data_IF_238098648613
#
_entry.id   IF_238098648613
#
_cell.length_a   1.000
_cell.length_b   1.000
_cell.length_c   1.000
_cell.angle_alpha   90.00
_cell.angle_beta   90.00
_cell.angle_gamma   90.00
#
_symmetry.space_group_name_H-M   'P 1'
#
loop_
_entity.id
_entity.type
_entity.pdbx_description
1 polymer ?
#
# COMPACT_ATOMS: atom_id res chain seq x y z
N UNK A 1 8.54 -0.43 15.98
CA UNK A 1 9.72 0.08 15.55
C UNK A 1 10.05 1.08 15.68
N UNK A 2 11.07 2.14 15.77
CA UNK A 2 11.03 3.96 15.81
C UNK A 2 11.21 3.81 13.88
N UNK A 3 10.63 4.99 13.66
CA UNK A 3 10.65 5.64 11.98
C UNK A 3 12.21 5.05 11.79
N UNK A 4 12.73 5.71 12.13
CA UNK A 4 14.48 5.42 11.71
C UNK A 4 15.54 5.44 13.25
N UNK A 5 16.45 4.52 12.62
CA UNK A 5 17.17 4.32 14.08
C UNK A 5 18.19 5.88 14.84
N UNK A 6 17.36 7.28 14.64
CA UNK A 6 17.66 8.48 15.04
C UNK A 6 16.38 8.64 16.72
N UNK A 7 17.48 9.38 17.44
CA UNK A 7 17.07 10.03 18.75
C UNK A 7 15.50 10.51 18.38
N UNK A 8 15.51 11.65 17.41
CA UNK A 8 14.60 12.74 17.13
C UNK A 8 12.82 11.17 16.27
N UNK A 9 13.27 10.16 15.94
CA UNK A 9 12.01 9.36 15.78
C UNK A 9 11.25 8.12 16.73
N UNK A 10 12.04 8.44 18.07
CA UNK A 10 11.51 7.93 18.78
C UNK A 10 10.20 7.90 19.33
N UNK A 11 9.86 9.09 19.02
CA UNK A 11 8.37 9.31 19.54
C UNK A 11 7.05 9.03 18.21
N UNK A 12 8.05 8.12 16.96
CA UNK A 12 6.88 7.77 15.94
C UNK A 12 6.81 6.51 15.34
N UNK A 13 6.31 5.65 14.72
CA UNK A 13 6.76 4.58 14.07
C UNK A 13 7.07 4.65 12.56
N UNK A 14 7.08 3.40 11.82
CA UNK A 14 6.35 3.30 10.62
C UNK A 14 5.34 2.30 10.23
N UNK A 15 4.75 1.88 8.84
CA UNK A 15 4.21 1.10 8.60
C UNK A 15 4.93 -0.62 9.06
N UNK A 16 4.43 -0.97 10.11
CA UNK A 16 4.58 -2.53 10.54
C UNK A 16 4.94 -3.50 10.13
N UNK A 17 5.88 -3.58 9.46
CA UNK A 17 6.55 -4.41 8.46
C UNK A 17 7.19 -6.01 9.07
N UNK A 18 7.77 -5.45 10.57
CA UNK A 18 8.41 -6.19 10.99
C UNK A 18 7.86 -7.76 10.93
N UNK A 19 6.99 -8.01 11.33
CA UNK A 19 6.10 -9.31 11.86
C UNK A 19 6.62 -10.11 10.17
N UNK A 20 6.24 -9.31 9.23
CA UNK A 20 6.18 -10.17 7.61
C UNK A 20 7.33 -10.62 7.13
N UNK A 21 8.34 -9.45 7.74
CA UNK A 21 9.55 -9.41 7.46
C UNK A 21 10.27 -11.11 7.98
N UNK A 22 10.28 -11.29 9.15
CA UNK A 22 10.33 -12.47 10.54
C UNK A 22 9.65 -13.54 9.73
N UNK A 23 8.77 -13.77 9.15
CA UNK A 23 7.72 -14.56 8.55
C UNK A 23 7.98 -15.32 6.96
N UNK A 24 8.59 -14.10 6.00
CA UNK A 24 9.23 -14.37 5.25
C UNK A 24 10.78 -15.09 5.22
N UNK A 25 11.73 -14.58 6.35
CA UNK A 25 12.91 -15.06 6.68
C UNK A 25 12.62 -16.45 6.94
N UNK A 26 11.41 -16.63 7.91
CA UNK A 26 11.21 -18.49 8.29
C UNK A 26 11.01 -19.06 7.37
N UNK A 27 10.26 -18.31 6.43
CA UNK A 27 9.38 -19.15 5.08
C UNK A 27 10.41 -19.73 3.80
N UNK A 28 11.87 -18.78 3.98
CA UNK A 28 12.84 -19.03 3.13
C UNK A 28 13.40 -20.28 3.76
N UNK A 29 14.34 -19.72 4.85
CA UNK A 29 15.44 -20.66 5.67
C UNK A 29 14.82 -21.77 6.34
N UNK A 30 13.58 -22.22 6.98
CA UNK A 30 13.21 -22.75 7.67
C UNK A 30 13.88 -22.69 8.97
N UNK A 31 14.38 -21.75 9.04
CA UNK A 31 15.17 -21.43 10.58
C UNK A 31 14.24 -20.72 11.83
N UNK A 32 13.92 -21.68 12.71
CA UNK A 32 13.16 -21.34 14.06
C UNK A 32 13.93 -20.98 15.17
N UNK A 33 15.27 -20.89 14.61
CA UNK A 33 15.90 -21.44 16.13
C UNK A 33 15.93 -19.99 17.20
N UNK A 34 15.73 -18.70 16.59
CA UNK A 34 15.45 -17.46 16.98
C UNK A 34 13.92 -17.09 17.82
N UNK A 35 12.96 -18.13 16.90
CA UNK A 35 11.74 -17.89 16.98
C UNK A 35 10.69 -17.29 17.95
N UNK A 36 11.38 -18.07 19.29
CA UNK A 36 10.73 -17.52 20.78
C UNK A 36 10.72 -15.93 21.00
N UNK A 37 12.28 -15.53 20.91
CA UNK A 37 13.07 -14.43 20.83
C UNK A 37 12.47 -13.52 20.40
N UNK A 38 11.85 -13.70 18.85
CA UNK A 38 11.39 -12.66 18.07
C UNK A 38 9.93 -12.89 18.55
N UNK A 39 9.06 -13.81 18.70
CA UNK A 39 7.47 -13.70 19.15
C UNK A 39 7.28 -12.53 20.37
N UNK A 40 8.06 -12.34 21.20
CA UNK A 40 7.91 -11.71 21.99
C UNK A 40 7.85 -10.40 21.66
N UNK A 41 8.83 -9.76 20.46
CA UNK A 41 9.29 -8.66 20.26
C UNK A 41 7.66 -8.15 19.27
N UNK A 42 7.77 -9.30 18.34
CA UNK A 42 6.67 -9.27 17.60
C UNK A 42 4.99 -8.67 18.39
N UNK A 43 5.03 -9.84 19.23
CA UNK A 43 4.11 -9.50 20.32
C UNK A 43 3.81 -8.00 20.77
N UNK A 44 4.69 -7.72 20.95
CA UNK A 44 5.55 -5.75 21.65
C UNK A 44 5.00 -4.83 20.76
N UNK A 45 5.25 -5.45 19.19
CA UNK A 45 5.01 -4.26 18.83
C UNK A 45 3.34 -4.34 18.20
N UNK A 46 2.82 -5.28 18.24
CA UNK A 46 1.41 -5.17 17.85
C UNK A 46 0.73 -4.81 19.01
N UNK A 47 1.42 -5.05 20.07
CA UNK A 47 0.20 -4.41 21.40
C UNK A 47 0.57 -2.63 21.32
N UNK A 48 1.43 -2.39 21.40
CA UNK A 48 1.97 -1.01 20.90
C UNK A 48 0.74 -0.57 19.55
N UNK A 49 0.94 -0.81 18.57
CA UNK A 49 -0.03 -0.57 17.61
C UNK A 49 -1.75 -0.56 18.20
N UNK A 50 -2.13 -1.58 18.79
CA UNK A 50 -3.50 -2.12 19.34
C UNK A 50 -3.98 -0.93 20.64
N UNK A 51 -2.38 -0.73 21.49
CA UNK A 51 -2.77 0.58 22.53
C UNK A 51 -3.21 1.70 22.47
N UNK A 52 -1.83 2.29 21.27
CA UNK A 52 -1.27 3.53 20.85
C UNK A 52 -2.57 4.32 19.74
N UNK A 53 -2.94 3.23 18.72
CA UNK A 53 -3.36 3.97 17.34
C UNK A 53 -4.78 3.28 16.93
N UNK A 54 -5.32 2.58 18.26
CA UNK A 54 -7.06 1.96 17.67
C UNK A 54 -7.56 3.39 18.11
N UNK A 55 -8.87 3.30 17.06
CA UNK A 55 -9.71 4.38 17.54
C UNK A 55 -11.09 3.62 17.27
N UNK A 56 -12.16 3.33 18.54
CA UNK A 56 -13.10 2.30 18.62
C UNK A 56 -14.28 3.96 18.13
N UNK A 57 -15.40 3.12 16.97
CA UNK A 57 -16.50 4.01 16.71
C UNK A 57 -17.89 3.25 16.07
N UNK A 58 -18.91 3.52 16.36
CA UNK A 58 -20.08 2.91 15.11
C UNK A 58 -20.19 3.55 14.05
N UNK A 59 -20.33 2.51 13.13
CA UNK A 59 -20.43 3.01 11.87
C UNK A 59 -22.18 3.33 11.28
N UNK A 60 -22.37 4.12 10.24
CA UNK A 60 -23.50 4.19 10.45
C UNK A 60 -24.57 3.27 9.80
N UNK A 61 -23.44 2.25 9.69
CA UNK A 61 -25.07 0.90 10.12
C UNK A 61 -25.30 0.23 11.19
N UNK A 62 -24.89 1.20 12.30
CA UNK A 62 -24.66 0.55 13.18
C UNK A 62 -24.29 -0.31 14.51
N UNK A 63 -22.89 -0.59 13.48
CA UNK A 63 -21.97 -1.10 13.97
C UNK A 63 -20.70 -0.77 14.90
N UNK A 64 -20.20 -1.51 16.05
CA UNK A 64 -19.14 -1.22 16.92
C UNK A 64 -17.95 -1.57 16.15
N UNK A 65 -16.80 -0.83 15.47
CA UNK A 65 -15.92 -1.38 15.10
C UNK A 65 -14.85 -0.77 15.50
N UNK A 66 -13.47 -1.52 15.88
CA UNK A 66 -12.17 -0.46 15.63
C UNK A 66 -11.18 -1.02 14.75
N UNK A 67 -10.61 0.21 14.53
CA UNK A 67 -9.44 0.29 13.37
C UNK A 67 -8.60 1.10 13.79
N UNK A 68 -7.15 1.20 12.72
CA UNK A 68 -6.11 2.04 13.44
C UNK A 68 -5.73 3.28 12.16
N UNK A 69 -4.97 3.73 13.20
CA UNK A 69 -4.95 5.52 12.34
C UNK A 69 -3.32 5.96 12.85
N UNK A 70 -2.79 6.40 12.10
CA UNK A 70 -1.39 6.99 12.21
C UNK A 70 -1.59 8.18 13.27
N UNK A 71 -1.66 8.52 14.07
CA UNK A 71 -1.61 9.58 15.15
C UNK A 71 -0.05 9.09 16.41
N UNK A 72 0.56 10.45 15.51
CA UNK A 72 1.92 11.05 16.78
C UNK A 72 1.81 11.97 17.33
N UNK A 73 1.38 11.64 18.91
CA UNK A 73 1.62 12.67 19.68
C UNK A 73 3.00 13.48 19.50
N UNK A 74 2.58 14.69 18.79
CA UNK A 74 3.71 15.88 18.48
C UNK A 74 3.01 17.22 18.46
N UNK A 75 3.56 18.26 19.21
CA UNK A 75 3.15 19.79 18.84
C UNK A 75 4.04 20.35 18.43
N UNK A 76 5.14 20.20 17.91
CA UNK A 76 6.07 20.98 18.03
C UNK A 76 6.75 20.53 16.31
N UNK A 77 7.51 21.53 15.44
CA UNK A 77 8.59 21.01 14.40
C UNK A 77 9.19 19.61 14.22
N UNK A 78 9.25 18.90 13.23
CA UNK A 78 10.15 17.82 13.58
C UNK A 78 11.10 17.94 13.73
N UNK A 79 12.29 17.70 14.10
CA UNK A 79 13.94 18.23 14.07
C UNK A 79 14.30 18.07 12.75
N UNK A 80 14.17 16.85 12.42
CA UNK A 80 14.93 16.88 11.04
C UNK A 80 14.53 17.92 9.72
N UNK A 81 13.44 18.27 10.00
CA UNK A 81 12.05 19.05 8.61
C UNK A 81 11.78 20.07 9.35
N UNK A 82 12.58 20.97 10.60
CA UNK A 82 12.39 22.29 10.98
C UNK A 82 11.65 23.31 10.50
N UNK A 83 12.62 23.71 9.20
CA UNK A 83 11.79 24.69 8.92
C UNK A 83 10.78 24.50 7.50
N UNK A 84 10.71 23.73 7.16
CA UNK A 84 9.39 23.56 6.28
C UNK A 84 8.29 23.17 7.32
N UNK A 85 8.61 22.84 8.34
CA UNK A 85 7.41 22.68 9.00
C UNK A 85 7.02 23.56 9.52
N UNK A 86 8.19 24.62 10.30
CA UNK A 86 7.61 25.70 10.10
C UNK A 86 7.14 26.76 9.86
N UNK A 87 7.17 26.48 8.40
CA UNK A 87 7.01 27.50 7.23
C UNK A 87 5.03 27.25 6.62
N UNK A 88 5.30 25.74 7.07
CA UNK A 88 3.90 25.45 7.06
C UNK A 88 2.88 26.15 8.02
N UNK A 89 3.30 26.11 8.81
CA UNK A 89 2.56 26.02 10.29
C UNK A 89 2.19 27.98 10.77
N UNK A 90 3.24 28.43 11.02
CA UNK A 90 3.31 29.92 10.91
C UNK A 90 2.85 30.87 9.63
N UNK A 91 3.23 30.68 8.17
CA UNK A 91 2.35 31.06 7.39
C UNK A 91 1.42 30.48 7.05
N UNK A 92 0.31 29.74 7.98
CA UNK A 92 -1.17 29.64 7.98
C UNK A 92 -1.95 30.46 8.97
N UNK A 93 -1.56 30.90 9.85
CA UNK A 93 -2.31 32.26 10.91
C UNK A 93 -3.31 31.17 11.47
N UNK A 94 -2.96 30.10 11.98
CA UNK A 94 -3.23 29.10 12.95
C UNK A 94 -3.51 29.66 14.56
N UNK A 95 -4.65 29.29 15.26
CA UNK A 95 -4.60 29.30 16.45
C UNK A 95 -3.38 28.29 16.75
N UNK A 96 -3.48 28.52 18.47
CA UNK A 96 -2.49 27.71 18.63
C UNK A 96 -2.36 26.02 19.24
N UNK A 97 -4.00 25.81 19.35
CA UNK A 97 -4.75 24.34 19.16
C UNK A 97 -4.49 23.63 17.45
N UNK A 98 -4.83 24.92 16.86
CA UNK A 98 -4.82 24.11 14.96
C UNK A 98 -2.96 24.05 14.47
N UNK A 99 -2.34 24.91 15.54
CA UNK A 99 -1.16 25.18 14.80
C UNK A 99 -0.22 23.32 15.28
N UNK A 100 -0.54 23.00 17.20
CA UNK A 100 -0.61 21.92 17.60
C UNK A 100 -0.72 20.82 16.78
N UNK A 101 -2.06 20.71 16.35
CA UNK A 101 -2.87 19.48 15.55
C UNK A 101 -2.03 19.62 14.10
N UNK A 102 -1.55 20.82 13.60
CA UNK A 102 -1.20 20.65 12.29
C UNK A 102 0.24 20.05 12.33
N UNK A 103 1.20 19.99 13.54
CA UNK A 103 2.32 19.43 13.91
C UNK A 103 1.93 17.87 14.00
N UNK A 104 1.12 17.68 14.37
CA UNK A 104 0.53 16.55 14.88
C UNK A 104 0.23 15.76 13.85
N UNK A 105 -0.51 16.05 12.86
CA UNK A 105 -0.24 15.81 11.05
C UNK A 105 0.11 16.03 10.19
N UNK A 106 1.38 16.61 10.47
CA UNK A 106 2.42 16.42 9.80
C UNK A 106 3.48 15.22 10.27
N UNK A 107 3.82 14.74 11.65
CA UNK A 107 4.09 13.77 12.15
C UNK A 107 4.04 12.88 12.24
N UNK A 108 2.30 12.69 11.92
CA UNK A 108 2.00 11.28 11.58
C UNK A 108 1.53 10.58 9.92
N UNK A 109 1.95 12.00 9.35
CA UNK A 109 2.02 11.64 7.57
C UNK A 109 3.05 11.21 7.48
N UNK A 110 4.10 11.30 8.28
CA UNK A 110 5.97 10.52 8.46
C UNK A 110 5.80 9.44 8.88
N UNK A 111 5.30 9.35 10.02
CA UNK A 111 4.55 7.37 10.68
C UNK A 111 3.49 6.60 9.93
N UNK A 112 3.04 7.31 8.37
CA UNK A 112 2.50 6.75 7.94
C UNK A 112 3.31 6.16 6.44
N UNK A 113 5.04 6.75 6.24
CA UNK A 113 5.49 6.53 5.41
C UNK A 113 4.98 7.19 4.07
N UNK A 114 4.20 7.91 3.58
CA UNK A 114 3.69 9.10 3.39
C UNK A 114 4.00 10.37 3.34
N UNK A 115 4.75 10.76 3.44
CA UNK A 115 5.13 12.03 3.93
C UNK A 115 5.91 13.02 2.59
N UNK A 116 4.82 13.67 1.66
CA UNK A 116 3.79 14.65 1.93
C UNK A 116 2.90 13.69 0.85
N UNK A 117 1.58 13.93 1.10
CA UNK A 117 0.44 13.07 0.14
C UNK A 117 -0.80 13.94 -0.13
N UNK A 118 -1.39 14.30 -0.67
CA UNK A 118 -2.78 14.57 -1.42
C UNK A 118 -4.07 13.70 -0.61
N UNK A 119 -3.36 12.32 -0.58
CA UNK A 119 -4.18 11.52 0.50
C UNK A 119 -4.76 11.73 1.85
N UNK A 120 -3.57 12.69 2.15
CA UNK A 120 -4.03 13.24 3.93
C UNK A 120 -4.52 14.60 3.75
N UNK A 121 -4.63 15.40 2.97
CA UNK A 121 -4.95 16.98 2.35
C UNK A 121 -6.94 16.76 2.34
N UNK A 122 -7.82 17.49 2.43
CA UNK A 122 -8.94 17.34 2.25
C UNK A 122 -9.15 17.89 0.66
N UNK A 123 -8.96 18.96 0.17
CA UNK A 123 -8.88 19.84 -1.12
C UNK A 123 -7.87 20.27 -1.95
N UNK A 124 -6.91 18.52 -2.54
CA UNK A 124 -5.75 18.76 -3.29
C UNK A 124 -5.34 20.11 -4.18
N UNK A 125 -4.18 20.93 -4.18
CA UNK A 125 -4.34 21.82 -4.68
C UNK A 125 -3.12 21.57 -5.70
N UNK A 126 -3.73 21.35 -7.19
CA UNK A 126 -2.55 21.20 -8.74
C UNK A 126 -1.29 22.15 -8.60
N UNK A 127 -0.62 22.04 -8.88
CA UNK A 127 0.38 22.64 -9.12
C UNK A 127 0.84 23.98 -8.53
N UNK A 128 0.65 23.37 -6.82
CA UNK A 128 0.94 24.63 -6.17
C UNK A 128 2.15 24.43 -5.53
N UNK A 129 3.27 25.37 -4.73
CA UNK A 129 3.96 25.30 -3.40
C UNK A 129 3.58 24.24 -2.77
N UNK A 130 4.57 22.91 -2.34
CA UNK A 130 4.20 22.22 -1.22
C UNK A 130 3.43 22.62 -0.15
N UNK A 131 3.81 23.91 0.71
CA UNK A 131 3.57 24.28 1.85
C UNK A 131 1.71 24.55 1.60
N UNK A 132 1.66 25.27 0.98
CA UNK A 132 -0.30 25.33 0.68
C UNK A 132 -0.74 23.98 0.53
N UNK A 133 -0.57 22.67 0.40
CA UNK A 133 -0.93 21.71 0.85
C UNK A 133 -0.87 21.07 1.76
N UNK A 134 0.68 21.12 2.46
CA UNK A 134 0.66 20.66 4.29
C UNK A 134 -0.07 21.89 5.00
N UNK A 135 -0.47 22.82 4.72
CA UNK A 135 -1.51 23.42 5.80
C UNK A 135 -2.69 22.91 5.77
N UNK A 136 -3.05 22.21 4.64
CA UNK A 136 -4.52 21.42 5.03
C UNK A 136 -4.06 19.74 5.72
N UNK A 137 -2.93 19.41 5.84
CA UNK A 137 -2.86 17.94 6.70
C UNK A 137 -3.96 17.53 7.61
N UNK A 138 -4.16 16.54 7.66
CA UNK A 138 -5.18 15.58 8.69
C UNK A 138 -5.06 14.53 8.20
N UNK A 139 -4.02 13.90 8.80
CA UNK A 139 -3.57 12.75 8.73
C UNK A 139 -3.94 11.62 10.07
N UNK A 140 -4.27 12.38 10.90
CA UNK A 140 -4.46 11.82 12.16
C UNK A 140 -6.20 11.59 12.33
N UNK A 141 -6.71 12.41 10.93
CA UNK A 141 -8.21 12.16 11.43
C UNK A 141 -8.77 10.81 9.88
N UNK A 142 -7.51 10.09 9.46
CA UNK A 142 -8.19 9.06 8.40
C UNK A 142 -7.39 8.06 8.85
N UNK A 143 -8.90 6.75 9.06
CA UNK A 143 -8.12 5.70 9.26
C UNK A 143 -8.14 5.29 7.98
N UNK A 144 -6.86 4.73 7.77
CA UNK A 144 -5.90 4.45 6.79
C UNK A 144 -5.85 2.73 6.10
N UNK A 145 -6.41 2.52 4.85
CA UNK A 145 -7.06 0.80 4.55
C UNK A 145 -5.42 0.03 4.48
N UNK A 146 -4.31 0.91 4.28
CA UNK A 146 -2.69 -0.01 3.87
C UNK A 146 -2.59 -0.04 5.42
N UNK A 147 -2.79 0.38 6.86
CA UNK A 147 -2.22 0.42 7.98
C UNK A 147 -2.90 -0.90 8.27
N UNK A 148 -4.55 -0.88 8.22
CA UNK A 148 -5.23 -1.72 8.35
C UNK A 148 -5.04 -3.33 8.30
N UNK A 149 -4.55 -3.14 6.86
CA UNK A 149 -3.80 -4.41 5.71
C UNK A 149 -2.91 -5.10 6.61
N UNK A 150 -1.77 -3.97 6.73
CA UNK A 150 -0.53 -4.56 7.46
C UNK A 150 -0.97 -5.14 8.71
N UNK A 151 -2.17 -4.54 9.63
CA UNK A 151 -2.20 -5.05 10.84
C UNK A 151 -3.21 -6.51 10.60
N UNK A 152 -4.06 -6.53 9.86
CA UNK A 152 -4.35 -7.95 9.17
C UNK A 152 -3.34 -9.12 8.50
N UNK A 153 -2.73 -8.90 8.04
CA UNK A 153 -1.40 -10.06 7.79
C UNK A 153 -0.31 -9.87 8.93
N UNK A 154 -0.25 -9.43 10.00
CA UNK A 154 0.49 -9.52 10.81
C UNK A 154 -0.44 -10.36 11.75
N UNK A 155 -1.90 -9.72 12.17
CA UNK A 155 -2.31 -11.17 12.49
C UNK A 155 -2.22 -12.81 12.28
N UNK A 156 -2.41 -12.40 11.20
CA UNK A 156 -2.55 -13.61 10.43
C UNK A 156 -0.98 -14.29 10.55
N UNK A 157 -0.11 -13.68 10.11
CA UNK A 157 1.67 -13.77 10.13
C UNK A 157 1.84 -14.75 11.81
N UNK A 158 1.14 -13.74 12.87
CA UNK A 158 1.43 -14.04 14.12
C UNK A 158 0.84 -15.40 14.19
N UNK A 159 -0.65 -15.28 14.06
CA UNK A 159 -0.84 -16.93 14.54
C UNK A 159 -0.73 -17.86 13.94
N UNK A 160 0.22 -18.11 12.61
CA UNK A 160 1.10 -18.76 12.08
C UNK A 160 2.74 -19.51 12.83
N UNK A 161 3.17 -17.86 13.23
CA UNK A 161 4.50 -18.53 13.96
C UNK A 161 4.02 -18.78 15.56
N UNK A 162 2.63 -18.12 16.42
CA UNK A 162 2.62 -19.12 17.18
C UNK A 162 1.92 -20.78 17.25
N UNK A 163 1.75 -21.08 16.40
CA UNK A 163 1.56 -22.44 15.87
C UNK A 163 2.86 -22.97 15.51
N UNK A 164 3.92 -22.81 15.31
CA UNK A 164 5.28 -23.41 15.35
C UNK A 164 5.89 -23.84 16.88
N UNK A 165 5.14 -22.47 17.82
CA UNK A 165 5.57 -22.90 18.98
C UNK A 165 5.33 -23.59 19.89
N UNK A 166 3.91 -23.60 20.21
CA UNK A 166 3.26 -23.66 21.23
C UNK A 166 1.92 -24.71 20.82
N UNK A 167 1.60 -25.83 21.46
CA UNK A 167 0.74 -27.04 21.29
C UNK A 167 -0.86 -26.04 21.13
N UNK A 168 -1.99 -26.33 20.23
CA UNK A 168 -2.79 -26.16 20.00
C UNK A 168 -3.75 -26.13 21.31
N UNK A 169 -3.92 -24.82 21.42
CA UNK A 169 -4.79 -24.23 22.64
C UNK A 169 -6.17 -23.29 22.46
N UNK A 170 -7.29 -23.74 22.45
CA UNK A 170 -8.75 -22.55 22.57
C UNK A 170 -8.02 -20.93 23.26
N UNK A 171 -7.04 -20.81 23.65
CA UNK A 171 -6.88 -19.53 24.87
C UNK A 171 -5.39 -19.17 24.71
N UNK A 172 -4.86 -20.02 23.82
CA UNK A 172 -3.30 -19.78 23.13
C UNK A 172 -3.17 -18.34 22.50
N UNK A 173 -1.85 -17.97 22.35
CA UNK A 173 -1.71 -17.38 21.31
C UNK A 173 -2.11 -17.23 19.81
N UNK A 174 -1.89 -18.36 19.43
CA UNK A 174 -2.25 -18.64 17.68
C UNK A 174 -3.72 -18.34 17.46
N UNK A 175 -4.52 -18.78 18.64
CA UNK A 175 -6.05 -18.82 18.68
C UNK A 175 -6.64 -16.95 18.71
N UNK A 176 -5.62 -16.23 20.08
CA UNK A 176 -5.81 -15.12 20.11
C UNK A 176 -5.84 -13.87 18.68
N UNK A 177 -4.50 -14.30 18.24
CA UNK A 177 -4.90 -13.56 16.51
C UNK A 177 -5.30 -13.98 15.50
N UNK A 178 -6.03 -15.11 15.70
CA UNK A 178 -6.91 -15.70 14.27
C UNK A 178 -8.11 -15.10 15.07
N UNK A 179 -8.66 -14.63 16.02
CA UNK A 179 -9.72 -14.04 16.37
C UNK A 179 -9.49 -12.40 15.79
N UNK A 180 -8.62 -11.72 16.21
CA UNK A 180 -8.02 -10.78 15.79
C UNK A 180 -7.83 -10.23 14.02
N UNK A 181 -7.29 -11.03 13.57
CA UNK A 181 -7.86 -11.45 11.97
C UNK A 181 -8.75 -10.88 11.53
N UNK A 182 -9.54 -12.10 12.25
CA UNK A 182 -11.04 -12.04 11.62
C UNK A 182 -12.01 -10.78 11.99
N UNK A 183 -11.59 -10.65 13.31
CA UNK A 183 -12.39 -8.70 13.28
C UNK A 183 -11.90 -7.84 13.27
N UNK A 184 -11.00 -7.93 12.19
CA UNK A 184 -10.05 -6.88 11.38
C UNK A 184 -10.44 -6.91 10.56
N UNK A 185 -10.52 -8.42 9.63
CA UNK A 185 -10.84 -8.35 8.57
C UNK A 185 -12.42 -7.94 8.32
N UNK A 186 -13.70 -8.17 9.08
CA UNK A 186 -14.81 -7.80 8.80
C UNK A 186 -14.84 -6.52 9.36
N UNK A 187 -14.14 -5.75 10.33
CA UNK A 187 -14.18 -4.15 10.52
C UNK A 187 -13.76 -3.76 9.28
N UNK A 188 -12.78 -3.88 8.13
CA UNK A 188 -12.24 -3.51 7.20
C UNK A 188 -13.06 -3.47 6.14
N UNK A 189 -13.78 -4.49 6.04
CA UNK A 189 -14.91 -4.77 4.80
C UNK A 189 -16.40 -3.60 5.37
N UNK A 190 -16.52 -3.48 6.53
CA UNK A 190 -17.71 -3.18 6.79
C UNK A 190 -17.10 -1.43 6.11
N UNK A 191 -16.32 -0.94 6.39
CA UNK A 191 -15.84 0.57 6.73
C UNK A 191 -14.99 0.94 5.42
N UNK A 192 -14.06 0.14 5.17
CA UNK A 192 -13.65 0.30 3.77
C UNK A 192 -13.62 0.40 2.38
N UNK A 193 -14.40 -0.75 2.17
CA UNK A 193 -15.64 -1.46 1.00
C UNK A 193 -16.26 -0.58 0.66
N UNK A 194 -16.49 -0.27 -0.33
CA UNK A 194 -17.53 0.60 -1.03
C UNK A 194 -18.29 0.21 -2.36
N UNK A 195 -19.43 -0.98 -1.75
CA UNK A 195 -19.99 -1.62 -1.98
C UNK A 195 -20.78 -1.18 -3.71
N UNK A 196 -20.87 0.06 -3.67
CA UNK A 196 -21.63 0.80 -5.17
C UNK A 196 -20.17 1.00 -5.82
N UNK A 197 -18.98 1.46 -5.58
CA UNK A 197 -17.78 1.69 -6.10
C UNK A 197 -16.97 0.48 -6.52
N UNK A 198 -17.45 -0.50 -5.90
CA UNK A 198 -16.65 -1.79 -5.74
C UNK A 198 -15.12 -1.58 -5.91
N UNK A 199 -14.74 -0.47 -5.03
CA UNK A 199 -12.89 -0.55 -4.54
C UNK A 199 -13.12 0.12 -2.73
N UNK A 200 -11.86 -0.32 -2.38
CA UNK A 200 -11.25 -0.01 -1.19
C UNK A 200 -10.98 1.87 -0.66
N UNK A 201 -11.40 2.16 0.43
CA UNK A 201 -11.25 3.94 0.46
C UNK A 201 -10.75 4.07 1.80
N UNK A 202 -10.12 5.12 1.79
CA UNK A 202 -9.84 5.44 3.57
C UNK A 202 -10.92 5.81 3.81
N UNK A 203 -11.08 5.98 5.27
CA UNK A 203 -12.39 6.38 5.90
C UNK A 203 -12.08 7.82 6.58
N UNK A 204 -12.66 8.91 6.75
CA UNK A 204 -12.29 10.10 7.76
C UNK A 204 -13.52 9.42 8.68
N UNK A 205 -12.53 9.07 10.03
CA UNK A 205 -13.30 9.22 11.32
C UNK A 205 -14.03 10.21 12.01
N UNK A 206 -13.48 11.79 11.38
CA UNK A 206 -14.24 12.85 12.37
C UNK A 206 -15.23 12.99 11.44
N UNK A 207 -15.63 12.56 10.13
CA UNK A 207 -16.69 12.92 9.01
C UNK A 207 -17.64 11.85 8.89
N UNK A 208 -17.09 10.60 9.65
CA UNK A 208 -17.92 9.60 9.83
C UNK A 208 -18.38 8.74 7.96
N UNK A 209 -17.44 9.18 7.82
CA UNK A 209 -18.00 8.91 5.93
C UNK A 209 -16.50 8.24 5.13
N UNK A 210 -16.50 7.76 4.04
CA UNK A 210 -15.46 6.60 3.43
C UNK A 210 -15.09 8.29 2.72
N UNK A 211 -14.18 8.24 2.22
CA UNK A 211 -13.20 9.62 1.71
C UNK A 211 -13.45 9.30 -0.26
N UNK A 212 -13.17 10.19 -0.83
CA UNK A 212 -13.51 9.69 -2.56
C UNK A 212 -12.37 9.85 -2.99
N UNK A 213 -11.65 9.80 -2.70
CA UNK A 213 -10.43 9.45 -3.41
C UNK A 213 -9.94 8.16 -4.15
N UNK A 214 -9.35 7.75 -4.94
CA UNK A 214 -8.68 6.68 -5.55
C UNK A 214 -7.26 7.09 -5.91
N UNK A 215 -6.29 5.66 -5.24
CA UNK A 215 -4.98 5.95 -5.14
C UNK A 215 -4.35 4.74 -4.43
N UNK A 216 -2.90 4.49 -4.39
CA UNK A 216 -2.64 3.14 -4.41
C UNK A 216 -2.82 2.11 -3.33
N UNK A 217 -3.16 2.92 -2.02
CA UNK A 217 -3.64 1.93 -0.99
C UNK A 217 -4.27 1.51 -1.34
N UNK A 218 -5.64 1.55 -2.51
CA UNK A 218 -6.78 0.28 -2.83
C UNK A 218 -6.16 -0.90 -3.00
N UNK A 219 -4.93 -1.69 -3.00
CA UNK A 219 -4.45 -2.82 -3.32
C UNK A 219 -4.00 -3.51 -2.45
N UNK A 220 -3.52 -2.75 -0.90
CA UNK A 220 -3.38 -3.01 0.15
C UNK A 220 -3.94 -3.93 0.72
N UNK A 221 -5.68 -4.12 0.77
CA UNK A 221 -6.32 -5.22 1.22
C UNK A 221 -6.39 -6.79 -0.08
N UNK A 222 -5.56 -6.20 -0.54
CA UNK A 222 -5.46 -7.61 -1.78
C UNK A 222 -4.06 -8.61 -1.52
N UNK A 223 -3.54 -7.11 -1.47
CA UNK A 223 -2.07 -7.64 -0.47
C UNK A 223 -1.53 -8.19 0.69
N UNK A 224 -2.19 -7.98 1.03
CA UNK A 224 -2.91 -8.75 2.98
C UNK A 224 -3.54 -9.71 2.93
N UNK A 225 -4.51 -10.31 1.71
CA UNK A 225 -5.40 -11.19 1.55
C UNK A 225 -6.59 -11.38 2.25
N UNK A 226 -6.75 -9.31 2.98
CA UNK A 226 -7.96 -9.29 3.58
C UNK A 226 -9.32 -9.30 2.32
N UNK A 227 -9.23 -8.98 1.42
CA UNK A 227 -10.06 -8.74 0.39
C UNK A 227 -10.36 -9.52 -0.82
N UNK A 228 -9.54 -10.76 -0.26
CA UNK A 228 -9.60 -12.40 -1.21
C UNK A 228 -10.92 -12.77 -0.82
N UNK A 229 -11.83 -12.91 0.26
CA UNK A 229 -12.75 -13.21 0.50
C UNK A 229 -13.47 -12.17 1.52
N UNK A 230 -14.77 -12.14 1.11
CA UNK A 230 -15.81 -11.08 1.34
C UNK A 230 -16.62 -11.74 2.72
N UNK A 231 -15.85 -11.50 4.46
CA UNK A 231 -16.75 -12.04 5.65
C UNK A 231 -17.69 -12.13 5.90
N UNK A 232 -18.47 -10.90 5.03
CA UNK A 232 -19.92 -10.43 5.33
C UNK A 232 -20.69 -11.02 4.77
N UNK A 233 -20.56 -12.22 3.49
CA UNK A 233 -21.41 -12.71 2.69
C UNK A 233 -21.62 -13.86 3.60
N UNK A 234 -21.22 -14.45 4.50
CA UNK A 234 -21.01 -15.80 5.91
C UNK A 234 -22.29 -15.24 6.61
N UNK A 235 -23.35 -14.06 6.77
CA UNK A 235 -24.19 -13.74 7.35
C UNK A 235 -25.41 -14.19 6.85
N UNK A 236 -25.78 -14.26 5.43
CA UNK A 236 -26.74 -14.82 5.20
C UNK A 236 -27.69 -16.57 4.78
N UNK A 237 -26.61 -17.25 6.07
CA UNK A 237 -26.55 -18.41 5.68
C UNK A 237 -26.27 -19.40 4.48
N UNK A 238 -25.79 -18.79 3.52
CA UNK A 238 -25.85 -19.47 1.85
C UNK A 238 -23.99 -18.85 1.58
N UNK A 239 -23.33 -20.16 1.00
CA UNK A 239 -22.02 -20.16 0.53
C UNK A 239 -20.81 -19.45 1.03
N UNK A 240 -19.46 -20.19 0.96
CA UNK A 240 -18.27 -20.13 0.28
C UNK A 240 -17.20 -19.93 1.47
N UNK A 241 -16.68 -20.54 2.59
CA UNK A 241 -14.94 -20.34 3.18
C UNK A 241 -14.64 -20.69 1.76
N UNK A 242 -13.69 -19.48 0.59
CA UNK A 242 -12.83 -20.04 0.11
C UNK A 242 -11.94 -20.15 1.11
N UNK A 243 -11.15 -21.47 1.21
CA UNK A 243 -10.29 -22.19 1.50
C UNK A 243 -9.09 -21.30 1.50
N UNK A 244 -8.53 -20.23 1.80
CA UNK A 244 -6.74 -19.97 1.67
C UNK A 244 -6.20 -21.15 1.34
N UNK A 245 -5.40 -21.76 0.47
CA UNK A 245 -4.70 -22.74 0.12
C UNK A 245 -3.66 -22.64 1.03
N UNK A 246 -3.68 -23.68 2.24
CA UNK A 246 -3.10 -24.21 2.96
C UNK A 246 -1.58 -24.44 2.20
N UNK A 247 -0.43 -23.52 2.32
CA UNK A 247 0.92 -23.62 2.15
C UNK A 247 1.24 -23.95 0.87
N UNK A 248 1.17 -22.39 0.33
CA UNK A 248 2.35 -22.50 -0.93
C UNK A 248 3.16 -20.91 -0.44
N UNK A 249 3.92 -20.87 0.05
CA UNK A 249 5.29 -20.26 0.10
C UNK A 249 6.10 -20.39 -0.77
N UNK A 250 6.34 -19.75 -1.54
CA UNK A 250 7.34 -19.26 -2.63
C UNK A 250 8.78 -20.90 -2.51
N UNK A 251 8.42 -21.20 -3.63
CA UNK A 251 9.82 -22.17 -4.46
C UNK A 251 9.48 -22.67 -5.97
N UNK A 252 10.46 -22.12 -6.71
CA UNK A 252 11.21 -22.44 -8.01
C UNK A 252 10.63 -22.33 -9.63
N UNK A 253 10.96 -21.34 -9.89
CA UNK A 253 11.27 -21.68 -11.53
C UNK A 253 12.73 -22.53 -12.25
N UNK A 254 12.44 -23.32 -13.40
CA UNK A 254 12.62 -22.79 -14.69
C UNK A 254 12.23 -23.39 -15.50
N UNK A 255 12.51 -23.71 -17.33
CA UNK A 255 13.09 -22.09 -18.30
C UNK A 255 12.16 -22.22 -19.33
N UNK A 256 12.35 -21.04 -20.66
CA UNK A 256 11.49 -20.61 -21.16
C UNK A 256 12.59 -21.13 -22.34
N UNK A 257 12.40 -21.86 -23.73
CA UNK A 257 12.72 -21.90 -25.13
C UNK A 257 11.90 -21.15 -26.32
N UNK A 258 12.50 -20.63 -27.37
CA UNK A 258 11.89 -19.24 -28.09
C UNK A 258 11.28 -19.53 -29.01
N UNK A 259 10.75 -18.10 -29.31
CA UNK A 259 9.95 -17.73 -30.69
C UNK A 259 9.06 -16.95 -31.18
N UNK A 260 9.12 -15.56 -31.67
CA UNK A 260 9.03 -14.65 -32.34
C UNK A 260 7.55 -14.02 -32.12
N UNK A 261 7.37 -12.61 -31.56
CA UNK A 261 6.96 -11.43 -32.52
C UNK A 261 5.75 -11.43 -32.71
N UNK A 262 4.70 -10.50 -32.74
CA UNK A 262 4.99 -8.88 -32.13
C UNK A 262 3.28 -7.98 -32.28
N UNK A 263 3.11 -6.80 -32.75
CA UNK A 263 3.02 -5.61 -32.07
C UNK A 263 1.58 -4.89 -31.94
N UNK A 264 0.79 -5.44 -30.55
CA UNK A 264 -0.59 -5.91 -31.02
C UNK A 264 -1.63 -4.78 -30.53
N UNK A 265 -2.03 -4.49 -32.12
CA UNK A 265 -3.41 -3.53 -32.69
C UNK A 265 -4.48 -4.36 -31.88
N UNK A 266 -4.76 -4.26 -30.66
CA UNK A 266 -5.54 -4.34 -30.20
C UNK A 266 -7.16 -3.75 -30.27
N UNK A 267 -8.39 -4.15 -31.04
CA UNK A 267 -9.09 -3.29 -30.63
C UNK A 267 -9.53 -2.42 -28.96
N UNK A 268 -9.47 -1.42 -29.39
CA UNK A 268 -10.52 -0.92 -27.99
C UNK A 268 -11.87 -0.99 -27.82
N UNK A 269 -12.09 -1.93 -26.93
CA UNK A 269 -13.81 -2.08 -26.55
C UNK A 269 -13.82 -2.50 -25.17
N UNK A 270 -13.92 -0.70 -24.90
CA UNK A 270 -15.16 -0.35 -23.70
C UNK A 270 -15.67 -1.29 -23.13
N UNK A 271 -15.69 -2.17 -22.89
CA UNK A 271 -16.88 -3.51 -22.04
C UNK A 271 -17.13 -2.74 -20.84
N UNK A 272 -17.22 -1.42 -20.70
CA UNK A 272 -18.63 -1.54 -19.26
C UNK A 272 -19.32 -2.34 -19.03
N UNK A 273 -18.81 -3.37 -18.18
CA UNK A 273 -19.99 -3.97 -17.78
C UNK A 273 -21.12 -3.26 -16.42
N UNK A 274 -21.78 -2.44 -17.25
CA UNK A 274 -22.79 -2.22 -16.82
C UNK A 274 -23.46 -3.18 -16.85
N UNK A 275 -24.38 -3.69 -15.76
CA UNK A 275 -25.39 -4.49 -16.01
C UNK A 275 -25.37 -4.29 -13.99
N UNK A 276 -26.58 -2.92 -13.69
CA UNK A 276 -27.06 -2.48 -12.35
C UNK A 276 -28.15 -3.21 -12.32
N UNK A 277 -28.19 -4.59 -11.74
CA UNK A 277 -29.24 -5.35 -10.86
C UNK A 277 -28.86 -6.58 -10.40
N UNK A 278 -27.41 -7.09 -10.56
CA UNK A 278 -27.41 -8.19 -10.15
C UNK A 278 -26.47 -8.25 -8.57
N UNK A 279 -26.57 -9.36 -7.94
CA UNK A 279 -25.71 -9.14 -6.34
C UNK A 279 -24.21 -9.41 -6.82
N UNK A 280 -23.51 -8.62 -6.85
CA UNK A 280 -21.98 -8.67 -6.89
C UNK A 280 -21.71 -9.98 -7.13
N UNK A 281 -21.04 -10.40 -8.20
CA UNK A 281 -20.40 -11.48 -7.76
C UNK A 281 -19.03 -11.95 -7.35
N UNK A 282 -18.50 -13.01 -6.64
CA UNK A 282 -17.75 -12.85 -6.16
C UNK A 282 -16.42 -12.56 -6.81
N UNK A 283 -16.67 -12.57 -8.21
CA UNK A 283 -15.62 -11.97 -9.20
C UNK A 283 -15.51 -10.77 -9.30
N UNK A 284 -16.88 -9.97 -9.01
CA UNK A 284 -16.50 -8.53 -9.38
C UNK A 284 -16.20 -7.68 -8.10
N UNK A 285 -16.13 -8.20 -7.34
CA UNK A 285 -15.09 -7.34 -5.98
C UNK A 285 -13.81 -7.44 -6.02
N UNK A 286 -13.57 -8.82 -7.04
CA UNK A 286 -11.95 -8.58 -7.22
C UNK A 286 -11.58 -8.77 -8.32
N UNK A 287 -12.09 -8.12 -9.54
CA UNK A 287 -11.43 -7.24 -10.35
C UNK A 287 -11.63 -5.98 -10.51
N UNK A 288 -12.84 -5.67 -10.29
CA UNK A 288 -13.23 -4.43 -10.27
C UNK A 288 -12.23 -3.22 -10.08
N UNK A 289 -11.76 -3.62 -8.98
CA UNK A 289 -10.52 -2.48 -8.11
C UNK A 289 -9.45 -2.60 -9.02
N UNK A 290 -9.28 -3.48 -10.03
CA UNK A 290 -8.00 -2.96 -11.05
C UNK A 290 -8.70 -2.94 -11.94
N UNK A 291 -9.71 -2.45 -12.51
CA UNK A 291 -10.29 -1.64 -14.19
C UNK A 291 -9.70 -0.23 -14.19
N UNK A 292 -9.49 0.02 -12.80
CA UNK A 292 -8.99 1.51 -13.04
C UNK A 292 -7.01 1.48 -13.35
N UNK A 293 -6.53 0.29 -12.70
CA UNK A 293 -4.96 0.36 -12.76
C UNK A 293 -4.76 -0.30 -14.33
N UNK A 294 -5.61 -0.65 -15.07
CA UNK A 294 -5.55 -0.47 -16.77
C UNK A 294 -5.15 0.85 -17.58
N UNK A 295 -6.58 1.25 -16.98
CA UNK A 295 -6.22 2.76 -17.42
C UNK A 295 -5.05 3.98 -17.16
N UNK A 296 -5.00 3.25 -15.71
CA UNK A 296 -3.62 4.06 -15.03
C UNK A 296 -2.55 3.51 -16.36
N UNK A 297 -2.10 2.45 -15.87
CA UNK A 297 -1.15 1.39 -17.04
C UNK A 297 -1.09 1.88 -18.44
N UNK A 298 -1.99 2.92 -19.09
CA UNK A 298 -2.13 2.97 -20.17
C UNK A 298 -1.92 4.41 -20.59
N UNK A 299 -2.27 5.18 -19.35
CA UNK A 299 -2.35 7.03 -19.36
C UNK A 299 -0.26 6.90 -19.07
N UNK A 300 -0.21 6.21 -18.19
CA UNK A 300 1.41 6.89 -17.60
C UNK A 300 2.42 5.14 -17.24
N UNK A 301 3.03 5.12 -18.34
CA UNK A 301 3.80 4.22 -18.95
C UNK A 301 5.34 3.66 -17.67
N UNK A 302 5.45 5.08 -16.74
CA UNK A 302 6.50 4.08 -15.42
C UNK A 302 5.81 3.96 -14.66
N UNK A 303 4.92 3.19 -14.51
CA UNK A 303 3.72 2.67 -13.24
C UNK A 303 2.94 3.64 -12.67
N UNK A 304 2.40 3.09 -11.24
CA UNK A 304 1.52 3.44 -10.99
C UNK A 304 1.76 4.82 -10.03
N UNK A 305 1.09 5.57 -9.97
CA UNK A 305 2.28 6.89 -9.02
C UNK A 305 1.00 6.30 -7.72
N UNK A 306 1.22 7.06 -6.57
CA UNK A 306 0.84 7.44 -5.08
C UNK A 306 -0.75 7.84 -5.23
N UNK A 307 -0.99 8.97 -5.54
CA UNK A 307 -1.97 9.05 -5.73
C UNK A 307 -2.11 9.79 -7.66
N UNK A 308 -3.53 10.53 -7.74
CA UNK A 308 -3.15 10.85 -8.73
C UNK A 308 -3.45 12.53 -8.83
N UNK A 309 -3.20 13.31 -8.10
CA UNK A 309 -3.52 14.81 -8.08
C UNK A 309 -1.91 15.18 -8.05
N UNK A 310 -1.81 16.22 -8.85
CA UNK A 310 0.00 16.60 -8.76
C UNK A 310 0.25 17.92 -8.01
N UNK A 311 0.84 17.68 -6.78
CA UNK A 311 0.61 18.51 -5.92
C UNK A 311 1.76 19.06 -5.26
N UNK A 312 2.93 18.80 -6.15
CA UNK A 312 4.47 19.00 -5.96
C UNK A 312 4.68 17.87 -4.71
N UNK A 313 3.88 17.37 -3.78
CA UNK A 313 4.46 16.54 -2.49
C UNK A 313 4.81 15.20 -3.19
N UNK A 314 5.80 14.58 -2.63
CA UNK A 314 6.36 13.65 -3.25
C UNK A 314 6.09 11.90 -3.47
N UNK A 315 4.93 11.89 -2.60
CA UNK A 315 3.82 10.63 -2.71
C UNK A 315 2.77 11.27 -2.90
N UNK A 316 2.56 11.92 -4.82
CA UNK A 316 1.89 12.03 -5.19
C UNK A 316 2.12 12.18 -6.86
N UNK A 317 1.07 12.23 -7.68
CA UNK A 317 1.43 12.33 -9.29
C UNK A 317 2.72 13.21 -9.27
N UNK A 318 3.97 13.24 -10.22
CA UNK A 318 4.12 12.00 -11.28
C UNK A 318 4.44 10.95 -10.68
N UNK A 319 5.30 11.18 -8.92
CA UNK A 319 5.75 10.05 -8.63
C UNK A 319 5.61 8.37 -8.53
N UNK A 320 6.15 7.56 -8.72
CA UNK A 320 6.10 6.31 -8.39
C UNK A 320 6.91 5.74 -7.41
N UNK A 321 6.72 5.17 -6.92
CA UNK A 321 7.54 4.62 -5.62
C UNK A 321 7.51 3.06 -5.53
N UNK A 322 8.82 2.34 -5.14
CA UNK A 322 9.35 1.18 -5.44
C UNK A 322 8.06 0.15 -4.27
N UNK A 323 7.83 1.05 -3.56
CA UNK A 323 6.98 0.00 -2.50
C UNK A 323 5.39 -0.21 -2.81
N UNK A 324 5.34 0.83 -3.64
CA UNK A 324 3.64 0.81 -3.98
C UNK A 324 3.41 0.22 -5.24
N UNK A 325 4.74 0.00 -6.31
CA UNK A 325 4.39 -1.12 -7.10
C UNK A 325 4.64 -2.47 -7.27
N UNK A 326 5.85 -3.26 -5.54
CA UNK A 326 5.43 -4.10 -5.50
C UNK A 326 4.59 -4.79 -4.27
N UNK A 327 3.36 -3.52 -4.12
CA UNK A 327 2.36 -4.27 -3.48
C UNK A 327 1.14 -4.25 -4.60
N UNK A 328 1.07 -3.69 -5.56
CA UNK A 328 0.06 -3.70 -6.46
C UNK A 328 0.52 -5.16 -7.27
N UNK A 329 1.70 -5.27 -7.56
CA UNK A 329 2.39 -6.95 -8.34
C UNK A 329 2.07 -7.76 -7.02
N UNK A 330 2.05 -7.78 -5.65
CA UNK A 330 1.88 -8.98 -4.79
C UNK A 330 -0.14 -9.02 -4.76
N UNK A 331 -0.46 -7.40 -5.29
CA UNK A 331 -2.08 -7.87 -4.80
C UNK A 331 -2.44 -8.89 -6.17
N UNK A 332 -1.91 -8.47 -7.18
CA UNK A 332 -2.32 -9.17 -8.11
C UNK A 332 -1.97 -10.46 -8.41
N UNK A 333 -0.83 -10.61 -7.80
CA UNK A 333 -0.68 -12.48 -7.51
C UNK A 333 -1.33 -13.38 -7.52
N UNK A 334 -1.90 -12.78 -5.98
CA UNK A 334 -3.14 -12.74 -4.80
C UNK A 334 -4.14 -13.33 -6.01
N UNK A 335 -4.68 -12.20 -5.83
CA UNK A 335 -6.14 -12.58 -6.48
C UNK A 335 -6.24 -13.66 -8.10
N UNK A 336 -4.71 -13.27 -8.58
CA UNK A 336 -4.71 -14.58 -9.96
C UNK A 336 -4.60 -16.14 -9.61
N UNK A 337 -3.89 -15.85 -8.36
CA UNK A 337 -3.95 -17.40 -7.56
C UNK A 337 -5.03 -17.45 -7.47
N UNK A 338 -6.06 -16.95 -6.92
CA UNK A 338 -7.30 -17.38 -6.34
C UNK A 338 -8.86 -17.60 -7.23
N UNK A 339 -8.72 -16.67 -8.63
CA UNK A 339 -9.62 -16.56 -9.29
C UNK A 339 -10.20 -17.97 -9.95
N UNK A 340 -9.36 -19.10 -10.05
CA UNK A 340 -9.42 -21.06 -10.84
C UNK A 340 -10.84 -21.16 -9.80
N UNK A 341 -10.59 -20.78 -8.55
CA UNK A 341 -11.68 -20.87 -7.40
C UNK A 341 -12.52 -20.36 -7.35
N UNK A 342 -13.11 -19.50 -7.82
CA UNK A 342 -14.18 -18.34 -8.03
C UNK A 342 -15.41 -18.35 -8.37
N UNK A 343 -16.64 -19.34 -8.27
CA UNK A 343 -17.63 -19.40 -8.88
C UNK A 343 -17.65 -18.24 -9.78
N UNK A 344 -18.50 -18.59 -11.10
CA UNK A 344 -18.57 -17.35 -11.78
C UNK A 344 -17.44 -16.28 -12.53
N UNK A 345 -16.08 -16.85 -12.09
CA UNK A 345 -15.28 -15.85 -13.16
C UNK A 345 -14.62 -16.29 -14.37
N UNK A 346 -14.89 -15.47 -15.28
CA UNK A 346 -14.33 -16.03 -16.74
C UNK A 346 -13.00 -16.71 -16.88
N UNK A 347 -12.39 -17.26 -17.18
CA UNK A 347 -11.19 -17.68 -17.80
C UNK A 347 -10.12 -17.23 -18.34
N UNK A 348 -10.93 -16.26 -19.42
CA UNK A 348 -10.00 -14.96 -19.44
C UNK A 348 -9.48 -13.66 -18.48
N UNK A 349 -10.32 -14.02 -17.38
CA UNK A 349 -10.15 -13.11 -16.63
C UNK A 349 -8.78 -12.88 -15.98
N UNK A 350 -8.22 -14.36 -15.72
CA UNK A 350 -6.86 -15.05 -14.67
C UNK A 350 -5.99 -14.35 -15.84
N UNK A 351 -5.70 -14.43 -17.13
CA UNK A 351 -5.30 -14.02 -18.27
C UNK A 351 -5.25 -12.43 -18.32
N UNK A 352 -6.36 -11.92 -18.74
CA UNK A 352 -5.90 -10.21 -18.21
C UNK A 352 -4.97 -9.40 -17.03
N UNK A 353 -5.59 -10.10 -15.88
CA UNK A 353 -4.79 -10.01 -14.91
C UNK A 353 -3.39 -10.43 -15.06
N UNK A 354 -2.90 -11.55 -14.93
CA UNK A 354 -1.23 -11.86 -15.34
C UNK A 354 -1.12 -10.94 -16.27
N UNK A 355 -1.39 -10.20 -17.69
CA UNK A 355 -0.66 -9.03 -18.37
C UNK A 355 -0.63 -8.37 -18.23
N UNK A 356 -1.76 -7.55 -17.14
CA UNK A 356 -1.97 -6.57 -16.35
C UNK A 356 -0.40 -6.85 -15.39
N UNK A 357 -0.29 -7.45 -14.45
CA UNK A 357 0.53 -7.89 -13.71
C UNK A 357 1.74 -7.78 -14.39
N UNK A 358 2.12 -7.96 -15.49
CA UNK A 358 3.44 -8.68 -16.01
C UNK A 358 3.66 -7.14 -16.94
N UNK A 359 2.25 -6.34 -16.99
CA UNK A 359 3.06 -4.94 -17.73
C UNK A 359 3.08 -3.64 -16.55
N UNK A 360 2.72 -3.72 -15.63
CA UNK A 360 3.38 -3.25 -14.47
C UNK A 360 4.85 -3.36 -14.07
N UNK A 361 4.71 -4.53 -14.07
CA UNK A 361 6.39 -4.98 -13.65
C UNK A 361 7.55 -4.64 -14.44
N UNK A 362 7.39 -4.52 -16.09
CA UNK A 362 7.85 -4.21 -17.58
C UNK A 362 8.16 -2.30 -17.05
N UNK A 363 6.60 -1.68 -16.77
CA UNK A 363 6.67 -0.41 -17.01
C UNK A 363 7.56 -0.26 -16.35
N UNK A 364 7.74 -0.10 -14.81
CA UNK A 364 8.82 0.23 -13.74
C UNK A 364 9.92 -0.43 -13.88
N UNK A 365 10.71 -1.88 -14.08
CA UNK A 365 11.36 -2.24 -14.56
C UNK A 365 12.50 -1.19 -15.52
N UNK A 366 11.77 -0.79 -16.33
CA UNK A 366 12.09 0.23 -17.72
C UNK A 366 12.15 1.53 -17.46
N UNK A 367 11.44 1.62 -16.41
CA UNK A 367 11.43 3.05 -15.78
C UNK A 367 13.11 3.22 -15.22
N UNK A 368 13.47 2.39 -14.09
CA UNK A 368 14.87 1.97 -13.41
C UNK A 368 15.73 1.94 -14.06
N UNK A 369 15.54 1.00 -15.58
CA UNK A 369 16.62 0.07 -16.22
C UNK A 369 17.06 1.52 -16.76
N UNK A 370 16.16 1.96 -17.60
CA UNK A 370 16.61 3.26 -18.61
C UNK A 370 16.95 4.51 -17.62
N UNK A 371 16.69 4.37 -16.61
CA UNK A 371 17.02 5.50 -15.98
C UNK A 371 18.43 5.36 -15.17
N UNK A 372 19.03 4.15 -15.09
CA UNK A 372 20.75 3.82 -14.57
C UNK A 372 21.02 3.71 -16.06
N UNK A 373 20.80 3.56 -17.48
CA UNK A 373 21.62 3.68 -18.37
C UNK A 373 21.85 4.82 -18.81
N UNK A 374 20.60 6.17 -18.85
CA UNK A 374 20.86 7.57 -19.51
C UNK A 374 22.01 8.07 -18.07
N UNK A 375 21.59 8.31 -17.25
CA UNK A 375 22.43 8.36 -16.06
C UNK A 375 24.13 8.00 -15.94
N UNK A 376 24.90 7.20 -17.13
CA UNK A 376 25.80 6.63 -17.34
C UNK A 376 25.80 5.39 -17.09
N UNK A 377 25.01 4.49 -16.80
CA UNK A 377 24.98 2.75 -16.62
C UNK A 377 25.06 2.22 -17.83
N UNK A 378 26.90 1.46 -17.49
CA UNK A 378 27.09 0.28 -18.46
C UNK A 378 27.29 -1.18 -18.61
N UNK A 379 26.89 -1.78 -19.18
CA UNK A 379 27.30 -3.29 -19.50
C UNK A 379 27.85 -3.69 -20.57
N UNK A 380 29.14 -4.48 -20.62
CA UNK A 380 29.71 -5.05 -22.01
C UNK A 380 28.66 -5.07 -23.55
N UNK A 381 27.46 -5.39 -23.33
CA UNK A 381 26.56 -5.90 -24.39
C UNK A 381 25.67 -4.82 -24.38
N UNK A 382 25.72 -3.48 -23.39
CA UNK A 382 24.73 -2.29 -23.57
C UNK A 382 25.49 -1.29 -23.04
N UNK A 383 26.28 -0.90 -24.08
CA UNK A 383 27.37 0.81 -23.41
C UNK A 383 25.56 1.82 -23.26
N UNK A 384 26.58 2.31 -22.24
CA UNK A 384 25.97 3.67 -21.95
C UNK A 384 25.26 4.86 -23.07
N UNK A 385 24.27 5.32 -22.39
CA UNK A 385 23.72 6.33 -23.47
C UNK A 385 24.36 7.62 -22.85
N UNK A 386 25.26 7.78 -23.46
CA UNK A 386 26.32 9.13 -23.03
C UNK A 386 25.27 10.17 -23.31
N UNK A 387 24.44 10.79 -21.92
CA UNK A 387 23.93 12.15 -21.96
C UNK A 387 24.83 13.09 -21.70
N UNK A 388 24.42 14.08 -21.94
CA UNK A 388 25.58 15.72 -20.93
C UNK A 388 25.73 15.52 -19.74
N UNK A 389 24.99 14.39 -18.65
CA UNK A 389 25.02 14.11 -17.44
C UNK A 389 26.73 13.65 -17.22
N UNK A 390 27.21 14.65 -16.86
CA UNK A 390 28.85 14.27 -16.48
C UNK A 390 28.59 14.47 -15.06
N UNK A 391 29.32 13.73 -14.17
CA UNK A 391 29.68 12.67 -13.05
C UNK A 391 28.51 11.72 -12.78
N UNK A 392 27.71 10.98 -13.29
CA UNK A 392 26.59 9.35 -13.02
C UNK A 392 26.88 8.57 -13.35
N UNK A 393 27.29 7.55 -12.20
CA UNK A 393 28.00 5.97 -13.01
C UNK A 393 27.01 4.90 -12.71
N UNK A 394 25.76 5.38 -13.61
CA UNK A 394 24.57 5.08 -13.55
C UNK A 394 24.25 5.03 -12.36
N UNK A 395 22.77 5.64 -12.07
CA UNK A 395 21.92 5.91 -10.89
C UNK A 395 20.46 5.36 -11.12
N UNK A 396 20.19 4.57 -9.39
CA UNK A 396 19.06 4.19 -9.34
C UNK A 396 18.68 5.32 -8.30
N UNK A 397 17.19 5.76 -8.58
CA UNK A 397 16.37 7.12 -7.62
C UNK A 397 15.49 6.34 -6.91
N UNK A 398 15.45 7.37 -5.60
CA UNK A 398 14.31 6.39 -4.59
C UNK A 398 13.00 6.84 -5.22
N UNK A 399 12.61 7.41 -6.38
CA UNK A 399 11.22 7.58 -6.87
C UNK A 399 11.49 7.87 -8.74
N UNK A 400 10.82 7.49 -9.04
CA UNK A 400 10.39 7.83 -10.58
C UNK A 400 9.24 8.30 -11.34
N UNK A 401 10.01 9.08 -12.20
CA UNK A 401 8.53 10.13 -12.99
C UNK A 401 7.58 8.57 -13.43
N UNK A 402 6.00 8.92 -13.59
CA UNK A 402 5.33 8.13 -14.19
C UNK A 402 5.16 8.06 -15.39
N UNK A 403 5.04 9.34 -15.86
CA UNK A 403 4.93 10.23 -17.47
C UNK A 403 6.26 9.84 -18.33
N UNK A 404 7.33 9.42 -17.66
CA UNK A 404 8.27 8.90 -18.47
C UNK A 404 8.30 8.17 -18.84
N UNK A 405 8.46 7.62 -20.00
CA UNK A 405 8.62 6.17 -20.65
C UNK A 405 9.95 5.36 -20.80
N UNK A 406 10.80 6.38 -20.51
CA UNK A 406 12.45 6.37 -20.54
C UNK A 406 12.79 6.39 -19.18
N UNK A 407 12.12 6.56 -18.25
CA UNK A 407 12.10 6.61 -17.02
C UNK A 407 12.73 8.40 -17.08
N UNK A 408 12.90 8.50 -15.44
CA UNK A 408 13.21 10.02 -14.89
C UNK A 408 13.35 9.94 -13.36
N UNK A 409 14.21 10.75 -12.77
CA UNK A 409 13.96 10.89 -11.00
C UNK A 409 12.60 11.62 -10.92
N UNK A 410 11.48 10.81 -10.20
CA UNK A 410 10.42 11.71 -9.71
C UNK A 410 11.00 12.89 -9.48
N UNK A 411 10.18 13.83 -8.66
CA UNK A 411 10.52 14.98 -8.12
C UNK A 411 9.10 15.62 -7.21
N UNK A 412 9.36 16.99 -6.22
CA UNK A 412 9.16 17.33 -4.81
C UNK A 412 9.00 16.81 -3.81
N UNK A 413 8.67 16.92 -3.11
CA UNK A 413 9.16 16.67 -1.33
C UNK A 413 9.41 18.05 -0.57
N UNK A 414 9.86 17.68 0.10
CA UNK A 414 10.61 18.71 1.42
C UNK A 414 12.30 18.66 0.93
N UNK A 415 12.99 17.65 0.24
CA UNK A 415 14.27 17.40 0.08
C UNK A 415 14.67 17.02 -1.40
N UNK A 416 15.62 17.13 -1.99
CA UNK A 416 16.17 16.38 -3.67
C UNK A 416 16.09 15.13 -3.43
N UNK A 417 15.52 14.58 -4.99
CA UNK A 417 15.70 13.52 -5.04
C UNK A 417 17.17 12.52 -4.21
N UNK A 418 16.93 11.41 -3.95
CA UNK A 418 17.82 10.53 -3.70
C UNK A 418 18.76 9.33 -4.31
N UNK A 419 19.58 8.93 -4.61
CA UNK A 419 20.00 8.04 -5.42
C UNK A 419 20.95 6.41 -4.51
N UNK A 420 20.84 5.74 -5.22
CA UNK A 420 21.10 4.30 -4.95
C UNK A 420 20.62 3.59 -3.94
N UNK A 421 19.15 4.05 -3.93
CA UNK A 421 18.32 3.91 -2.83
C UNK A 421 18.11 2.53 -2.54
N UNK A 422 17.95 1.87 -1.96
CA UNK A 422 17.59 0.25 -1.20
C UNK A 422 16.31 -0.88 -1.28
#
# INVERSE_FOLDING_TARGET
MPNGARIYYLNRSQPPMLTQMVDTYISVTNDVSRLTSWLQTLDNEYRFWKANRTVSFTTPGGKSVYLLRYDVLNSRPRPEAYLPDVNAVEGGNFRSQQAADLYAAIASAAESGWDFSSRWVNIPRNHTAQTENLRQLRTNTIIPVDLNSIMYINQVALQKLHTMQTAASPHGPAMFYRREATRQQLAMWEVFWDDARKVWRDWDWKAQKRRDDFNAAVFWPFWSGAALTDPRANRDGNRGIIPLPKNHLMNKGPPMPPGHRDPYGVPMGYGVLSDTTDKSTACDYLIKPFDELEYILHTWPGGIATTFYNTSMQWDLPNAWPPEQLIVLLALDKTIQILPSVPSCPPETQKHLSNMQLRLAQNYITAAFCSWRITGGDLVSMPAIRTNVTDMNGTMFEKFDVTEAKGGAGSGGEYEVQTGFG
#
